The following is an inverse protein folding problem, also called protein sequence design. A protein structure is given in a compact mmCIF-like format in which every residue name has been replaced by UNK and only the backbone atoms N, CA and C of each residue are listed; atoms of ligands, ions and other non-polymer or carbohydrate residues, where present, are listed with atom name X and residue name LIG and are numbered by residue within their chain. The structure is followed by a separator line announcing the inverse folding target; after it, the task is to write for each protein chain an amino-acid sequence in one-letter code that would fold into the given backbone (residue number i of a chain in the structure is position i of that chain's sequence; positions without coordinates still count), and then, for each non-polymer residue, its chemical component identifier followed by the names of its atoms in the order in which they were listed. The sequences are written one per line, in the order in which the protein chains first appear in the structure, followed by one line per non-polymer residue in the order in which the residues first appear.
data_IF_802284698541
#
_entry.id   IF_802284698541
#
_cell.length_a   1.000
_cell.length_b   1.000
_cell.length_c   1.000
_cell.angle_alpha   90.00
_cell.angle_beta   90.00
_cell.angle_gamma   90.00
#
_symmetry.space_group_name_H-M   'P 1'
#
loop_
_entity.id
_entity.type
_entity.pdbx_description
1 polymer ?
#
# COMPACT_ATOMS: atom_id res chain seq x y z
N UNK A 1 3.69 0.93 9.37
CA UNK A 1 3.39 -0.06 7.77
C UNK A 1 4.57 0.57 6.94
N UNK A 2 4.36 2.12 6.52
CA UNK A 2 5.60 1.97 5.51
C UNK A 2 7.04 1.88 5.09
N UNK A 3 7.95 1.73 6.18
CA UNK A 3 8.70 1.32 6.39
C UNK A 3 8.63 -0.61 6.30
N UNK A 4 7.73 -1.13 6.21
CA UNK A 4 7.61 -2.56 6.60
C UNK A 4 7.58 -2.98 5.02
N UNK A 5 6.33 -2.00 4.13
CA UNK A 5 6.80 -2.01 3.23
C UNK A 5 7.36 -1.80 1.99
N UNK A 6 8.42 -0.74 2.23
CA UNK A 6 9.83 -0.21 1.63
C UNK A 6 10.78 -1.31 1.98
N UNK A 7 10.82 -2.06 3.23
CA UNK A 7 11.59 -3.11 2.87
C UNK A 7 11.18 -4.34 2.24
N UNK A 8 9.87 -4.71 2.24
CA UNK A 8 9.18 -5.98 1.31
C UNK A 8 9.85 -5.68 -0.27
N UNK A 9 9.69 -4.48 -0.67
CA UNK A 9 10.08 -3.57 -1.83
C UNK A 9 11.92 -4.30 -2.03
N UNK A 10 12.22 -3.83 -1.51
CA UNK A 10 13.92 -3.89 -1.31
C UNK A 10 14.18 -5.52 -1.37
N UNK A 11 13.54 -6.34 -0.56
CA UNK A 11 13.66 -8.06 -0.25
C UNK A 11 13.76 -8.46 -1.71
N UNK A 12 11.85 -8.04 -2.36
CA UNK A 12 11.54 -8.10 -3.77
C UNK A 12 12.62 -7.73 -5.04
N UNK A 13 12.90 -6.64 -4.77
CA UNK A 13 13.50 -6.22 -5.72
C UNK A 13 15.59 -6.69 -6.20
N UNK A 14 15.69 -7.13 -4.93
CA UNK A 14 16.80 -8.22 -4.53
C UNK A 14 16.50 -9.22 -5.61
N UNK A 15 15.41 -9.82 -5.90
CA UNK A 15 15.26 -11.44 -6.08
C UNK A 15 14.47 -11.05 -7.76
N UNK A 16 14.56 -9.42 -8.42
CA UNK A 16 13.84 -9.36 -9.96
C UNK A 16 12.95 -8.96 -9.44
N UNK A 17 11.57 -9.14 -8.64
CA UNK A 17 10.11 -9.37 -8.83
C UNK A 17 9.82 -8.27 -8.26
N UNK A 18 8.34 -7.69 -9.03
CA UNK A 18 8.08 -6.56 -8.18
C UNK A 18 7.52 -6.88 -7.20
N UNK A 19 7.02 -5.58 -6.00
CA UNK A 19 6.34 -6.05 -4.58
C UNK A 19 4.87 -6.80 -4.88
N UNK A 20 4.51 -7.93 -3.87
CA UNK A 20 2.81 -7.94 -3.70
C UNK A 20 2.12 -6.67 -3.70
N UNK A 21 0.76 -6.89 -4.23
CA UNK A 21 -0.31 -6.03 -3.88
C UNK A 21 -0.88 -6.28 -1.94
N UNK A 22 -0.65 -4.69 -2.00
CA UNK A 22 -1.52 -4.53 -0.36
C UNK A 22 -2.40 -5.22 -0.21
N UNK A 23 -2.52 -5.73 1.44
CA UNK A 23 -3.43 -6.36 2.17
C UNK A 23 -4.07 -5.85 2.30
N UNK A 24 -5.44 -6.56 3.19
CA UNK A 24 -6.22 -5.88 3.71
C UNK A 24 -6.00 -4.53 4.96
N UNK A 25 -5.38 -5.09 5.49
CA UNK A 25 -4.66 -4.73 6.81
C UNK A 25 -3.66 -3.19 6.36
N UNK A 26 -2.47 -3.69 5.18
CA UNK A 26 -1.89 -2.49 5.00
C UNK A 26 -2.91 -1.42 3.67
N UNK A 27 -3.55 -1.61 3.40
CA UNK A 27 -4.97 -0.65 2.96
C UNK A 27 -5.64 0.07 3.66
N UNK A 28 -6.16 -0.72 4.92
CA UNK A 28 -6.56 0.29 5.84
C UNK A 28 -5.35 1.41 6.65
N UNK A 29 -3.80 0.43 6.81
CA UNK A 29 -2.62 1.71 7.67
C UNK A 29 -2.66 2.82 6.64
N UNK A 30 -2.77 2.99 4.71
CA UNK A 30 -2.97 3.38 4.20
C UNK A 30 -3.65 4.24 4.37
N UNK A 31 -5.13 3.91 4.21
CA UNK A 31 -6.44 4.99 4.28
C UNK A 31 -5.90 5.82 5.52
N UNK A 32 -5.67 5.36 7.14
CA UNK A 32 -5.46 6.28 8.33
C UNK A 32 -4.38 7.40 7.94
N UNK A 33 -3.58 6.47 7.11
CA UNK A 33 -1.76 7.85 7.18
C UNK A 33 -2.36 8.70 5.95
N UNK A 34 -3.83 8.56 4.90
CA UNK A 34 -4.00 9.79 4.29
C UNK A 34 -4.66 10.62 4.51
N UNK A 35 -5.24 10.33 5.50
CA UNK A 35 -6.00 11.27 6.66
C UNK A 35 -5.42 12.43 6.90
N UNK A 36 -3.90 11.98 7.76
CA UNK A 36 -2.63 12.97 7.95
C UNK A 36 -1.42 12.85 7.53
N UNK A 37 -1.49 12.91 6.79
CA UNK A 37 -0.12 12.58 5.92
C UNK A 37 1.05 12.98 6.44
N UNK A 38 2.24 12.47 6.57
CA UNK A 38 3.58 12.57 7.07
C UNK A 38 3.86 13.27 5.87
N UNK A 39 4.55 14.18 6.31
CA UNK A 39 5.42 15.52 5.27
C UNK A 39 6.12 14.53 4.37
N UNK A 40 5.52 15.17 3.02
CA UNK A 40 6.54 14.74 1.92
C UNK A 40 6.09 13.05 1.09
N UNK A 41 4.49 12.76 1.91
CA UNK A 41 4.57 11.33 1.68
C UNK A 41 2.79 11.35 1.35
N UNK A 42 2.32 12.15 1.20
CA UNK A 42 1.01 12.25 0.63
C UNK A 42 0.64 11.51 -0.75
N UNK A 43 1.87 11.81 -1.85
CA UNK A 43 1.42 11.30 -3.31
C UNK A 43 1.93 10.30 -3.19
N UNK A 44 3.22 9.32 -2.57
CA UNK A 44 3.21 7.66 -2.25
C UNK A 44 2.40 7.24 -2.09
N UNK A 45 1.71 7.46 -0.63
CA UNK A 45 0.89 6.87 -0.20
C UNK A 45 -0.76 6.62 -1.24
N UNK A 46 -1.09 7.86 -1.85
CA UNK A 46 -1.86 8.50 -2.81
C UNK A 46 -1.70 6.90 -4.42
N UNK A 47 -0.31 7.07 -4.48
CA UNK A 47 -0.01 5.92 -5.47
C UNK A 47 -0.04 4.24 -4.73
N UNK A 48 0.04 4.13 -3.55
CA UNK A 48 0.00 3.05 -3.33
C UNK A 48 -1.26 3.04 -2.83
N UNK A 49 -2.24 3.60 -2.82
CA UNK A 49 -3.94 3.34 -2.84
C UNK A 49 -4.27 3.19 -4.55
N UNK A 50 -3.85 4.13 -5.57
CA UNK A 50 -4.14 3.95 -6.39
C UNK A 50 -3.84 2.28 -6.98
N UNK A 51 -2.68 2.14 -7.30
CA UNK A 51 -2.11 0.87 -7.82
C UNK A 51 -1.46 -0.27 -6.92
N UNK A 52 -2.09 0.13 -5.94
CA UNK A 52 -1.43 -1.45 -5.24
C UNK A 52 -2.25 -1.90 -4.23
N UNK A 53 -3.78 -1.76 -4.60
CA UNK A 53 -4.68 -2.79 -3.99
C UNK A 53 -5.06 -3.46 -5.14
N UNK A 54 -5.14 -4.61 -5.22
CA UNK A 54 -6.28 -5.59 -5.89
C UNK A 54 -7.66 -5.20 -6.23
N UNK A 55 -8.40 -5.43 -7.51
CA UNK A 55 -9.50 -5.23 -7.73
C UNK A 55 -10.25 -6.64 -7.52
N UNK A 56 -11.67 -5.83 -7.59
CA UNK A 56 -12.66 -6.86 -7.84
C UNK A 56 -12.75 -7.52 -6.55
N UNK A 57 -13.43 -8.36 -5.68
CA UNK A 57 -13.95 -8.65 -4.39
C UNK A 57 -13.09 -8.99 -3.43
N UNK A 58 -11.59 -8.47 -3.64
CA UNK A 58 -10.70 -9.00 -2.39
C UNK A 58 -10.95 -8.33 -1.57
N UNK A 59 -10.69 -8.75 -0.19
CA UNK A 59 -10.23 -7.83 1.34
C UNK A 59 -9.84 -6.55 1.43
N UNK A 60 -8.79 -6.15 0.53
CA UNK A 60 -8.26 -4.97 0.43
C UNK A 60 -8.71 -3.90 -0.57
N UNK A 61 -9.56 -4.83 -1.21
CA UNK A 61 -10.02 -3.98 -2.75
C UNK A 61 -11.71 -3.16 -1.65
N UNK A 62 -11.88 -3.90 -0.90
CA UNK A 62 -13.30 -4.01 -0.28
C UNK A 62 -12.93 -2.80 1.14
N UNK A 63 -11.86 -3.01 1.83
CA UNK A 63 -11.02 -1.72 2.26
C UNK A 63 -11.12 -0.67 1.44
N UNK A 64 -10.69 -0.66 0.55
CA UNK A 64 -10.62 0.73 -0.26
C UNK A 64 -11.68 1.40 -0.63
N UNK A 65 -13.03 0.34 -0.46
CA UNK A 65 -14.11 1.12 -1.22
C UNK A 65 -15.21 1.61 -0.22
N UNK A 66 -14.64 1.38 1.36
CA UNK A 66 -15.30 1.56 2.13
C UNK A 66 -15.24 3.04 2.42
#
# INVERSE_FOLDING_TARGET
MLEAYRHHVAERAALGIPPLPLSAQQTADVIELLKNPPAGEAEFLLELLTHRVPAGVDDAAKVKAS
#
